data_IF_801117522346
#
_entry.id   IF_801117522346
#
_cell.length_a   1.000
_cell.length_b   1.000
_cell.length_c   1.000
_cell.angle_alpha   90.00
_cell.angle_beta   90.00
_cell.angle_gamma   90.00
#
_symmetry.space_group_name_H-M   'P 1'
#
loop_
_entity.id
_entity.type
_entity.pdbx_description
1 polymer ?
#
# COMPACT_ATOMS: atom_id res chain seq x y z
N UNK A 1 -11.39 -2.95 -47.89
CA UNK A 1 -10.26 -1.80 -47.49
C UNK A 1 -10.89 -0.28 -46.74
N UNK A 2 -10.43 -0.50 -45.36
CA UNK A 2 -10.91 0.78 -44.54
C UNK A 2 -10.51 1.84 -45.27
N UNK A 3 -11.32 3.08 -45.85
CA UNK A 3 -11.14 4.45 -46.02
C UNK A 3 -9.72 4.80 -45.05
N UNK A 4 -9.37 5.96 -45.92
CA UNK A 4 -8.43 6.86 -45.05
C UNK A 4 -9.06 7.91 -43.56
N UNK A 5 -10.16 8.01 -43.73
CA UNK A 5 -10.91 8.72 -42.93
C UNK A 5 -11.40 8.04 -41.38
N UNK A 6 -11.71 6.70 -42.24
CA UNK A 6 -12.14 5.77 -40.68
C UNK A 6 -10.33 5.01 -40.14
N UNK A 7 -9.34 5.41 -40.66
CA UNK A 7 -8.06 4.91 -40.23
C UNK A 7 -7.55 6.01 -39.57
N UNK A 8 -7.87 7.15 -39.67
CA UNK A 8 -7.22 8.34 -39.10
C UNK A 8 -8.21 8.32 -37.84
N UNK A 9 -9.75 8.11 -37.35
CA UNK A 9 -10.63 8.26 -36.58
C UNK A 9 -9.91 7.11 -35.84
N UNK A 10 -9.57 5.52 -35.78
CA UNK A 10 -9.35 4.65 -35.30
C UNK A 10 -7.82 5.14 -34.51
N UNK A 11 -6.94 5.79 -35.22
CA UNK A 11 -5.41 6.37 -34.98
C UNK A 11 -6.05 7.21 -33.39
N UNK A 12 -6.80 8.32 -34.20
CA UNK A 12 -7.29 8.96 -32.77
C UNK A 12 -7.90 8.39 -31.37
N UNK A 13 -8.87 7.42 -31.56
CA UNK A 13 -9.48 6.57 -30.40
C UNK A 13 -7.85 6.26 -29.51
N UNK A 14 -7.36 5.76 -30.54
CA UNK A 14 -6.01 4.61 -30.07
C UNK A 14 -5.11 5.61 -29.41
N UNK A 15 -4.71 7.00 -29.76
CA UNK A 15 -4.09 7.80 -28.90
C UNK A 15 -4.82 8.21 -27.38
N UNK A 16 -6.04 8.29 -27.91
CA UNK A 16 -6.50 8.78 -26.54
C UNK A 16 -6.52 7.63 -25.63
N UNK A 17 -6.33 6.24 -25.77
CA UNK A 17 -6.08 5.23 -25.06
C UNK A 17 -4.82 4.95 -24.23
N UNK A 18 -4.07 5.29 -25.07
CA UNK A 18 -2.24 4.93 -25.01
C UNK A 18 -1.93 6.09 -24.05
N UNK A 19 -2.20 7.24 -24.60
CA UNK A 19 -2.12 8.49 -23.33
C UNK A 19 -2.40 8.14 -21.64
N UNK A 20 -3.54 7.80 -22.16
CA UNK A 20 -4.52 7.56 -20.83
C UNK A 20 -3.64 6.40 -20.11
N UNK A 21 -3.35 4.96 -20.79
CA UNK A 21 -2.42 4.07 -20.05
C UNK A 21 -1.50 4.48 -19.85
N UNK A 22 -0.51 5.20 -20.40
CA UNK A 22 0.54 5.57 -19.72
C UNK A 22 0.39 6.66 -18.75
N UNK A 23 -0.74 7.60 -18.32
CA UNK A 23 -0.65 8.02 -17.24
C UNK A 23 -1.10 6.86 -16.25
N UNK A 24 -1.80 6.83 -16.58
CA UNK A 24 -2.06 5.23 -15.61
C UNK A 24 -0.88 4.36 -14.93
N UNK A 25 -0.04 3.75 -15.70
CA UNK A 25 1.00 3.22 -15.65
C UNK A 25 1.84 3.80 -14.65
N UNK A 26 2.49 5.69 -14.84
CA UNK A 26 3.30 5.79 -14.06
C UNK A 26 2.61 6.20 -12.60
N UNK A 27 1.20 6.11 -12.62
CA UNK A 27 0.93 5.99 -11.55
C UNK A 27 1.31 4.38 -10.84
N UNK A 28 1.03 3.80 -11.20
CA UNK A 28 1.04 2.07 -10.87
C UNK A 28 2.66 2.17 -10.35
N UNK A 29 3.68 2.99 -11.24
CA UNK A 29 5.22 2.60 -10.92
C UNK A 29 5.55 3.58 -9.33
N UNK A 30 4.63 4.78 -9.16
CA UNK A 30 4.99 5.71 -8.25
C UNK A 30 4.18 4.48 -6.71
N UNK A 31 3.26 3.80 -7.11
CA UNK A 31 2.83 3.17 -5.83
C UNK A 31 3.61 2.05 -5.55
N UNK A 32 4.38 1.14 -6.43
CA UNK A 32 4.93 0.14 -6.14
C UNK A 32 5.98 0.79 -5.31
N UNK A 33 6.61 1.90 -5.76
CA UNK A 33 7.95 2.47 -4.82
C UNK A 33 7.62 2.91 -3.11
N UNK A 34 6.23 3.20 -3.39
CA UNK A 34 5.27 3.91 -2.03
C UNK A 34 5.42 2.25 -1.30
N UNK A 35 4.63 0.90 -1.76
CA UNK A 35 4.07 0.39 -1.09
C UNK A 35 6.09 -0.81 -0.71
N UNK A 36 6.75 -0.49 -1.42
CA UNK A 36 8.62 -1.28 -1.03
C UNK A 36 8.61 -0.42 0.57
N UNK A 37 8.56 1.10 0.36
CA UNK A 37 8.99 1.79 1.83
C UNK A 37 7.81 1.56 2.73
N UNK A 38 6.41 1.44 2.29
CA UNK A 38 5.60 0.86 3.75
C UNK A 38 6.02 -0.44 4.07
N UNK A 39 6.30 -1.14 3.57
CA UNK A 39 6.40 -2.63 4.28
C UNK A 39 7.67 -2.28 5.22
N UNK A 40 8.60 -1.79 4.69
CA UNK A 40 9.81 -2.05 5.67
C UNK A 40 9.20 -1.04 6.99
N UNK A 41 8.56 0.15 7.04
CA UNK A 41 7.76 0.51 8.27
C UNK A 41 7.11 -0.56 8.50
N UNK A 42 6.23 -1.38 8.45
CA UNK A 42 5.35 -2.01 8.71
C UNK A 42 6.05 -3.12 9.35
N UNK A 43 7.23 -3.65 9.03
CA UNK A 43 8.22 -5.19 9.29
C UNK A 43 8.69 -3.99 10.95
N UNK A 44 9.09 -3.02 11.00
CA UNK A 44 9.49 -2.14 12.02
C UNK A 44 8.33 -1.93 13.27
N UNK A 45 7.50 -1.77 12.66
CA UNK A 45 5.92 -1.90 13.47
C UNK A 45 5.99 -2.96 14.24
N UNK A 46 5.73 -3.92 13.46
CA UNK A 46 5.01 -5.43 13.94
C UNK A 46 6.27 -6.35 14.77
N UNK A 47 7.64 -5.60 14.52
CA UNK A 47 8.93 -6.14 15.43
C UNK A 47 8.72 -5.29 16.70
N UNK A 48 8.46 -4.59 16.83
CA UNK A 48 8.30 -3.46 17.99
C UNK A 48 6.93 -4.11 18.72
N UNK A 49 5.85 -4.64 18.00
CA UNK A 49 4.95 -4.71 18.91
C UNK A 49 4.59 -6.21 19.24
N UNK A 50 5.43 -7.19 18.29
CA UNK A 50 5.15 -8.82 18.25
C UNK A 50 6.24 -9.22 19.18
N UNK A 51 7.41 -8.93 19.11
CA UNK A 51 8.65 -9.25 19.62
C UNK A 51 9.64 -8.26 20.45
N UNK A 52 8.74 -6.90 20.87
CA UNK A 52 9.41 -5.96 21.59
C UNK A 52 8.63 -6.29 22.98
N UNK A 53 9.40 -5.52 24.13
CA UNK A 53 9.44 -5.42 25.19
C UNK A 53 8.02 -3.98 25.50
N UNK A 54 7.25 -3.83 24.66
CA UNK A 54 6.44 -2.35 24.53
C UNK A 54 5.62 -2.35 25.85
N UNK A 55 4.61 -3.90 26.43
CA UNK A 55 4.32 -3.74 27.70
C UNK A 55 4.65 -3.13 28.71
N UNK A 56 5.96 -4.25 29.01
CA UNK A 56 6.66 -3.20 30.20
C UNK A 56 7.16 -2.12 30.12
N UNK A 57 7.21 -1.51 28.75
CA UNK A 57 8.06 -0.29 28.75
C UNK A 57 6.68 0.35 28.84
N UNK A 58 5.23 0.50 28.28
CA UNK A 58 4.45 1.11 29.12
C UNK A 58 4.02 0.89 30.11
N UNK A 59 3.85 0.16 31.10
CA UNK A 59 3.61 -0.29 32.46
C UNK A 59 4.75 0.94 33.26
N UNK A 60 6.04 0.75 32.87
CA UNK A 60 6.73 1.72 33.37
C UNK A 60 6.29 3.37 33.33
N UNK A 61 6.24 4.01 31.85
CA UNK A 61 5.55 4.92 31.53
C UNK A 61 4.39 5.21 32.15
N UNK A 62 3.36 4.13 32.77
CA UNK A 62 2.13 4.47 33.16
C UNK A 62 2.64 4.96 34.59
N UNK A 63 3.79 4.55 35.24
CA UNK A 63 3.94 5.07 36.45
C UNK A 63 4.09 6.78 37.01
N UNK A 64 4.63 6.76 35.61
CA UNK A 64 4.90 8.51 35.71
C UNK A 64 3.93 9.32 34.74
N UNK A 65 2.91 9.02 34.50
CA UNK A 65 1.94 9.44 33.60
C UNK A 65 2.57 9.88 32.13
N UNK A 66 3.74 8.98 31.49
CA UNK A 66 3.98 9.36 30.50
C UNK A 66 3.88 8.29 29.23
N UNK A 67 3.21 7.71 28.93
CA UNK A 67 2.87 6.57 28.53
C UNK A 67 1.77 7.00 26.94
N UNK A 68 1.17 8.35 27.06
CA UNK A 68 0.29 8.82 25.76
C UNK A 68 1.17 8.49 24.66
N UNK A 69 1.48 7.55 23.73
CA UNK A 69 2.13 6.79 22.92
C UNK A 69 1.06 6.16 22.02
N UNK A 70 0.72 6.65 20.87
CA UNK A 70 0.15 5.54 20.26
C UNK A 70 0.36 4.22 19.67
N UNK A 71 1.74 3.72 19.48
CA UNK A 71 2.45 2.85 19.62
C UNK A 71 2.15 1.82 20.81
N UNK A 72 2.19 2.72 22.03
CA UNK A 72 1.69 1.68 23.15
C UNK A 72 0.08 1.31 23.13
N UNK A 73 -0.67 2.01 22.29
CA UNK A 73 -2.12 0.84 22.34
C UNK A 73 -2.43 -0.58 22.15
N UNK A 74 -2.96 -1.47 22.84
CA UNK A 74 -2.97 -2.63 22.60
C UNK A 74 -3.70 -2.86 20.75
N UNK A 75 -4.34 -2.24 20.44
CA UNK A 75 -5.18 -2.51 18.93
C UNK A 75 -4.20 -1.65 17.66
N UNK A 76 -3.69 -0.58 18.53
CA UNK A 76 -3.17 0.16 17.30
C UNK A 76 -2.32 -0.68 16.12
N UNK A 77 -1.25 -1.03 16.04
CA UNK A 77 -0.51 -1.99 15.55
C UNK A 77 -0.92 -3.15 15.31
N UNK A 78 -1.77 -3.37 15.71
CA UNK A 78 -2.52 -5.28 15.81
C UNK A 78 -3.61 -4.62 14.47
N UNK A 79 -4.02 -4.18 15.32
CA UNK A 79 -5.67 -3.34 13.22
C UNK A 79 -4.49 -3.59 12.61
N UNK A 80 -3.41 -2.38 12.58
CA UNK A 80 -3.11 -2.23 11.35
C UNK A 80 -2.27 -2.91 10.59
N UNK A 81 -1.26 -4.62 11.34
CA UNK A 81 -0.84 -5.38 10.88
C UNK A 81 -1.62 -6.31 10.17
N UNK A 82 -3.07 -6.85 10.64
CA UNK A 82 -3.82 -7.35 10.11
C UNK A 82 -4.86 -6.67 8.87
N UNK A 83 -5.50 -5.42 9.44
CA UNK A 83 -5.40 -5.02 7.49
C UNK A 83 -4.33 -5.07 6.53
N UNK A 84 -3.32 -5.07 6.65
CA UNK A 84 -2.00 -4.81 5.63
C UNK A 84 -1.97 -6.04 5.43
N UNK A 85 -2.02 -7.58 5.75
CA UNK A 85 -1.86 -8.79 5.51
C UNK A 85 -3.04 -8.64 4.50
N UNK A 86 -4.27 -8.68 5.29
CA UNK A 86 -5.21 -8.69 4.31
C UNK A 86 -5.60 -8.06 2.76
N UNK A 87 -5.03 -6.50 2.63
CA UNK A 87 -4.72 -5.90 1.91
C UNK A 87 -3.44 -6.30 0.67
N UNK A 88 -2.26 -6.83 1.14
CA UNK A 88 -1.65 -7.70 0.52
C UNK A 88 -1.69 -8.97 -0.01
N UNK A 89 -2.86 -9.56 0.35
CA UNK A 89 -3.26 -10.56 -0.27
C UNK A 89 -4.47 -9.78 -1.50
N UNK A 90 -4.99 -9.14 -1.06
CA UNK A 90 -5.93 -8.95 -2.38
C UNK A 90 -4.74 -8.11 -3.27
N UNK A 91 -3.99 -7.69 -3.16
CA UNK A 91 -3.03 -7.11 -4.23
C UNK A 91 -2.48 -7.97 -4.82
N UNK A 92 -1.68 -9.16 -4.72
CA UNK A 92 -1.54 -10.47 -5.00
C UNK A 92 -2.47 -11.31 -5.62
N UNK A 93 -3.55 -10.90 -5.32
CA UNK A 93 -4.88 -11.57 -6.43
C UNK A 93 -5.01 -11.23 -7.61
N UNK A 94 -5.47 -9.60 -7.39
CA UNK A 94 -5.55 -9.08 -8.14
C UNK A 94 -4.21 -8.98 -9.40
N UNK A 95 -2.90 -8.78 -9.08
CA UNK A 95 -2.16 -8.95 -10.16
C UNK A 95 -1.99 -10.82 -10.75
N UNK A 96 -2.01 -11.90 -10.27
CA UNK A 96 -2.34 -12.93 -10.22
C UNK A 96 -3.67 -13.12 -11.20
N UNK A 97 -4.55 -12.92 -10.69
CA UNK A 97 -6.52 -13.23 -11.91
C UNK A 97 -6.25 -12.42 -13.43
N UNK A 98 -5.40 -10.89 -13.05
CA UNK A 98 -5.12 -10.27 -14.01
C UNK A 98 -4.16 -10.56 -15.21
N UNK A 99 -3.30 -11.29 -14.89
CA UNK A 99 -2.63 -12.12 -15.62
C UNK A 99 -2.80 -13.49 -16.65
#
# INVERSE_FOLDING_TARGET
MKTIEAMRANCKAMDEIFLSVEKDFKEIEKMSQKLESFAQKMEVLEKFYFEGDWQKERAKLAEVNQDNFACLSEDGIWNLSGSYREEKIKLIKQLVQSL
#
